data_IF_742681378983
#
_entry.id   IF_742681378983
#
_cell.length_a   1.000
_cell.length_b   1.000
_cell.length_c   1.000
_cell.angle_alpha   90.00
_cell.angle_beta   90.00
_cell.angle_gamma   90.00
#
_symmetry.space_group_name_H-M   'P 1'
#
loop_
_entity.id
_entity.type
_entity.pdbx_description
1 polymer ?
#
# COMPACT_ATOMS: atom_id res chain seq x y z
N UNK A 1 54.77 44.23 -66.83
CA UNK A 1 54.33 43.08 -66.28
C UNK A 1 52.75 43.38 -65.38
N UNK A 2 51.99 43.45 -65.77
CA UNK A 2 50.54 44.04 -65.40
C UNK A 2 49.76 43.27 -66.00
N UNK A 3 48.46 42.95 -64.81
CA UNK A 3 46.81 42.47 -65.26
C UNK A 3 46.90 41.11 -66.47
N UNK A 4 46.09 40.61 -65.85
CA UNK A 4 44.65 40.34 -66.72
C UNK A 4 43.57 39.60 -65.46
N UNK A 5 42.84 40.16 -64.93
CA UNK A 5 41.56 39.51 -64.24
C UNK A 5 40.56 38.75 -65.51
N UNK A 6 40.32 37.59 -65.19
CA UNK A 6 39.69 36.83 -65.69
C UNK A 6 38.59 36.22 -65.58
N UNK A 7 37.04 37.05 -65.51
CA UNK A 7 35.45 36.76 -64.57
C UNK A 7 35.39 35.38 -65.44
N UNK A 8 35.05 34.11 -64.51
CA UNK A 8 33.89 33.17 -65.33
C UNK A 8 33.29 32.83 -64.72
N UNK A 9 31.86 32.92 -65.54
CA UNK A 9 30.51 32.78 -65.64
C UNK A 9 30.26 31.47 -65.29
N UNK A 10 29.79 30.71 -64.34
CA UNK A 10 29.48 29.47 -64.69
C UNK A 10 27.79 29.20 -64.18
N UNK A 11 26.87 29.58 -65.29
CA UNK A 11 26.36 29.09 -65.22
C UNK A 11 25.36 27.96 -64.41
N UNK A 12 24.20 27.98 -63.96
CA UNK A 12 23.99 27.38 -62.53
C UNK A 12 22.86 26.41 -63.51
N UNK A 13 22.92 25.00 -63.68
CA UNK A 13 21.80 24.12 -63.94
C UNK A 13 21.17 23.28 -62.73
N UNK A 14 19.94 24.10 -62.30
CA UNK A 14 19.02 23.46 -61.62
C UNK A 14 18.48 22.46 -61.56
N UNK A 15 19.15 21.12 -61.02
CA UNK A 15 18.98 19.82 -60.76
C UNK A 15 17.80 19.93 -59.93
N UNK A 16 16.03 19.62 -60.07
CA UNK A 16 15.28 19.88 -58.59
C UNK A 16 15.05 18.15 -58.41
N UNK A 17 15.71 18.56 -57.35
CA UNK A 17 15.54 16.99 -56.26
C UNK A 17 14.78 17.25 -55.33
N UNK A 18 13.71 16.48 -55.19
CA UNK A 18 12.48 16.73 -55.11
C UNK A 18 12.69 16.30 -53.75
N UNK A 19 12.72 16.93 -52.64
CA UNK A 19 12.59 17.12 -51.19
C UNK A 19 11.61 16.81 -50.55
N UNK A 20 11.22 15.32 -50.67
CA UNK A 20 10.15 14.80 -50.04
C UNK A 20 10.30 14.90 -48.18
N UNK A 21 9.67 16.14 -47.93
CA UNK A 21 10.00 16.96 -46.74
C UNK A 21 8.68 15.81 -46.09
N UNK A 22 9.48 15.21 -44.94
CA UNK A 22 8.50 13.94 -44.21
C UNK A 22 7.12 14.69 -43.41
N UNK A 23 6.36 14.98 -43.63
CA UNK A 23 5.52 15.06 -42.67
C UNK A 23 5.29 14.63 -41.28
N UNK A 24 5.63 15.11 -40.03
CA UNK A 24 5.60 14.84 -38.73
C UNK A 24 4.53 14.66 -38.69
N UNK A 25 3.75 13.03 -38.64
CA UNK A 25 2.46 13.13 -37.94
C UNK A 25 2.63 13.05 -36.37
N UNK A 26 1.79 14.21 -35.98
CA UNK A 26 1.39 14.30 -34.35
C UNK A 26 1.50 12.97 -33.89
N UNK A 27 2.72 12.87 -33.20
CA UNK A 27 2.68 11.81 -32.24
C UNK A 27 1.51 12.22 -30.98
N UNK A 28 0.64 10.82 -31.06
CA UNK A 28 -0.18 11.30 -29.80
C UNK A 28 0.09 11.36 -28.70
N UNK A 29 -0.22 12.12 -27.64
CA UNK A 29 0.51 12.21 -26.18
C UNK A 29 -0.51 11.29 -25.18
N UNK A 30 0.22 9.94 -25.01
CA UNK A 30 -0.03 9.42 -24.03
C UNK A 30 -0.69 9.23 -22.58
N UNK A 31 0.17 10.69 -22.29
CA UNK A 31 -0.22 11.50 -21.05
C UNK A 31 -1.73 12.30 -20.87
N UNK A 32 -2.37 12.53 -21.90
CA UNK A 32 -3.43 13.16 -22.48
C UNK A 32 -4.32 11.74 -22.55
N UNK A 33 -4.24 10.37 -22.11
CA UNK A 33 -4.89 9.13 -23.06
C UNK A 33 -6.43 9.38 -21.95
N UNK A 34 -7.71 9.01 -22.79
CA UNK A 34 -9.00 9.24 -21.48
C UNK A 34 -9.60 8.36 -21.99
N UNK A 35 -10.54 7.66 -21.66
CA UNK A 35 -11.51 6.47 -21.70
C UNK A 35 -12.20 6.87 -23.18
N UNK A 36 -12.55 7.82 -23.50
CA UNK A 36 -12.85 7.82 -24.93
C UNK A 36 -11.87 7.74 -26.18
N UNK A 37 -10.38 7.83 -25.91
CA UNK A 37 -9.13 7.72 -26.67
C UNK A 37 -9.74 6.63 -27.83
N UNK A 38 -9.19 6.53 -29.31
CA UNK A 38 -9.45 5.13 -29.79
C UNK A 38 -8.77 4.23 -29.40
N UNK A 39 -9.01 2.37 -29.52
CA UNK A 39 -8.00 1.59 -29.72
C UNK A 39 -6.70 1.81 -30.26
N UNK A 40 -6.27 2.65 -31.68
CA UNK A 40 -4.70 3.08 -31.85
C UNK A 40 -4.46 3.52 -30.97
N UNK A 41 -5.00 4.33 -30.57
CA UNK A 41 -4.23 5.51 -29.24
C UNK A 41 -4.06 5.08 -27.88
N UNK A 42 -4.66 3.94 -28.01
CA UNK A 42 -4.50 2.92 -26.42
C UNK A 42 -3.13 2.24 -26.75
N UNK A 43 -3.28 1.18 -27.77
CA UNK A 43 -2.57 0.13 -28.24
C UNK A 43 -0.73 0.91 -28.65
N UNK A 44 -0.80 2.30 -29.31
CA UNK A 44 0.18 2.75 -29.62
C UNK A 44 1.18 3.51 -28.12
N UNK A 45 -0.15 3.84 -26.94
CA UNK A 45 0.75 4.35 -26.00
C UNK A 45 0.76 2.71 -24.65
N UNK A 46 0.47 1.90 -24.82
CA UNK A 46 1.07 0.44 -24.56
C UNK A 46 2.03 0.09 -25.28
N UNK A 47 2.76 0.62 -26.80
CA UNK A 47 3.79 0.23 -27.16
C UNK A 47 5.21 0.99 -26.52
N UNK A 48 4.79 2.51 -26.55
CA UNK A 48 5.57 3.46 -26.23
C UNK A 48 6.16 2.73 -24.85
N UNK A 49 5.49 2.71 -23.82
CA UNK A 49 5.32 2.01 -21.98
C UNK A 49 6.09 0.52 -22.59
N UNK A 50 6.23 -0.18 -23.28
CA UNK A 50 6.85 -1.31 -23.53
C UNK A 50 8.54 -1.03 -23.57
N UNK A 51 8.41 -0.29 -25.03
CA UNK A 51 9.80 0.67 -25.20
C UNK A 51 10.47 1.30 -24.08
N UNK A 52 9.72 1.87 -22.97
CA UNK A 52 10.45 2.81 -22.20
C UNK A 52 10.46 1.75 -21.34
N UNK A 53 10.16 0.58 -20.94
CA UNK A 53 10.65 -0.39 -19.88
C UNK A 53 11.51 -1.39 -20.16
N UNK A 54 12.29 -1.50 -21.72
CA UNK A 54 12.97 -2.52 -22.74
C UNK A 54 13.92 -0.79 -22.22
N UNK A 55 14.29 0.29 -22.43
CA UNK A 55 15.69 0.85 -22.30
C UNK A 55 15.45 1.15 -20.53
N UNK A 56 14.46 1.07 -20.00
CA UNK A 56 14.93 0.93 -18.54
C UNK A 56 15.97 -0.17 -17.77
N UNK A 57 15.31 -1.31 -18.90
CA UNK A 57 16.43 -2.46 -17.96
C UNK A 57 17.60 -2.28 -18.51
N UNK A 58 17.93 -1.96 -20.03
CA UNK A 58 18.99 -1.44 -20.03
C UNK A 58 19.69 -0.81 -19.46
N UNK A 59 19.51 0.24 -19.39
CA UNK A 59 20.08 1.75 -18.02
C UNK A 59 20.38 1.16 -17.26
N UNK A 60 19.89 0.20 -16.27
CA UNK A 60 19.77 -0.52 -15.30
C UNK A 60 21.05 -1.37 -15.23
N UNK A 61 21.68 -2.47 -16.31
CA UNK A 61 22.44 -3.05 -16.73
C UNK A 61 24.09 -2.30 -16.94
N UNK A 62 23.42 -0.41 -17.69
CA UNK A 62 24.54 0.13 -17.18
C UNK A 62 24.76 0.93 -16.32
N UNK A 63 24.07 0.94 -15.65
CA UNK A 63 24.18 1.62 -14.21
C UNK A 63 24.87 0.56 -13.40
N UNK A 64 24.98 -0.81 -13.63
CA UNK A 64 25.62 -1.55 -12.89
C UNK A 64 27.12 -1.83 -13.51
N UNK A 65 27.28 -1.79 -14.84
CA UNK A 65 28.43 -1.54 -15.09
C UNK A 65 29.41 -0.67 -14.47
N UNK A 66 28.29 0.87 -14.32
CA UNK A 66 28.90 1.91 -14.11
C UNK A 66 29.42 2.43 -12.48
N UNK A 67 28.81 1.22 -11.64
CA UNK A 67 28.73 1.09 -10.37
C UNK A 67 30.18 0.81 -10.16
N UNK A 68 30.85 -0.14 -10.85
CA UNK A 68 32.06 -0.48 -10.85
C UNK A 68 33.71 0.02 -10.67
N UNK A 69 32.76 1.54 -11.15
CA UNK A 69 33.91 2.44 -12.06
C UNK A 69 33.93 3.68 -10.46
N UNK A 70 33.05 3.72 -9.24
CA UNK A 70 32.61 4.62 -8.06
C UNK A 70 34.28 4.65 -7.34
N UNK A 71 34.30 5.40 -6.43
CA UNK A 71 35.59 5.76 -6.01
C UNK A 71 36.92 7.04 -6.34
N UNK A 72 36.36 7.28 -7.48
CA UNK A 72 36.70 8.80 -7.70
C UNK A 72 36.26 9.43 -8.18
N UNK A 73 36.13 11.07 -8.35
CA UNK A 73 35.37 11.85 -8.15
C UNK A 73 34.33 12.14 -9.92
N UNK A 74 35.25 11.69 -10.93
CA UNK A 74 34.37 11.28 -12.12
C UNK A 74 33.68 9.78 -12.30
N UNK A 75 33.90 9.12 -11.77
CA UNK A 75 33.66 7.70 -11.61
C UNK A 75 31.95 7.93 -10.65
N UNK A 76 32.37 8.54 -9.75
CA UNK A 76 31.06 8.87 -8.80
C UNK A 76 30.47 9.99 -9.63
N UNK A 77 30.07 10.71 -10.31
CA UNK A 77 29.72 11.67 -11.24
C UNK A 77 29.17 11.02 -12.14
N UNK A 78 29.43 10.31 -13.06
CA UNK A 78 29.17 9.57 -13.69
C UNK A 78 28.17 8.70 -13.49
N UNK A 79 28.38 7.69 -12.03
CA UNK A 79 27.26 6.89 -12.00
C UNK A 79 25.98 7.59 -11.33
N UNK A 80 26.58 8.86 -10.89
CA UNK A 80 25.19 9.29 -10.34
C UNK A 80 24.44 9.64 -11.75
N UNK A 81 25.03 10.34 -12.54
CA UNK A 81 23.97 10.75 -13.88
C UNK A 81 23.25 9.36 -14.69
N UNK A 82 23.86 8.12 -14.44
CA UNK A 82 23.39 6.95 -14.69
C UNK A 82 22.05 6.74 -13.84
N UNK A 83 22.54 6.78 -12.15
CA UNK A 83 20.94 6.91 -11.20
C UNK A 83 20.26 8.09 -11.89
N UNK A 84 20.17 9.10 -12.04
CA UNK A 84 19.55 10.39 -12.60
C UNK A 84 18.79 9.85 -13.74
N UNK A 85 19.47 9.31 -14.78
CA UNK A 85 18.80 8.91 -16.04
C UNK A 85 17.64 7.70 -15.88
N UNK A 86 17.73 6.71 -14.86
CA UNK A 86 17.28 5.58 -14.79
C UNK A 86 16.24 5.88 -14.34
N UNK A 87 15.93 6.55 -13.25
CA UNK A 87 15.36 7.59 -12.50
C UNK A 87 14.24 8.50 -13.43
N UNK A 88 14.67 9.13 -14.40
CA UNK A 88 13.69 9.70 -14.90
C UNK A 88 13.15 9.18 -16.15
N UNK A 89 13.84 8.19 -16.26
CA UNK A 89 12.88 6.70 -17.15
C UNK A 89 12.03 6.07 -16.78
N UNK A 90 12.22 5.72 -15.56
CA UNK A 90 11.18 5.50 -13.91
C UNK A 90 9.98 6.84 -13.96
N UNK A 91 10.15 7.29 -13.82
CA UNK A 91 9.38 8.59 -14.03
C UNK A 91 8.48 8.89 -15.21
N UNK A 92 8.97 8.61 -16.09
CA UNK A 92 8.36 8.53 -17.52
C UNK A 92 7.46 7.38 -17.87
N UNK A 93 7.49 5.93 -17.35
CA UNK A 93 6.97 5.14 -17.01
C UNK A 93 6.08 5.08 -16.59
N UNK A 94 5.93 5.22 -15.06
CA UNK A 94 5.05 5.44 -14.15
C UNK A 94 3.88 6.42 -14.44
N UNK A 95 4.48 7.37 -15.35
CA UNK A 95 3.34 8.62 -15.54
C UNK A 95 2.30 8.01 -16.67
N UNK A 96 2.88 6.98 -17.45
CA UNK A 96 2.27 6.05 -18.51
C UNK A 96 1.48 5.50 -17.82
N UNK A 97 2.01 4.52 -17.09
CA UNK A 97 0.68 3.58 -16.10
C UNK A 97 -0.43 4.06 -15.77
N UNK A 98 0.02 5.19 -15.14
CA UNK A 98 -0.79 6.40 -14.07
C UNK A 98 -2.10 6.53 -15.19
N UNK A 99 -1.86 6.96 -16.43
CA UNK A 99 -2.28 7.84 -17.70
C UNK A 99 -3.61 6.14 -17.56
N UNK A 100 -2.68 5.05 -18.23
CA UNK A 100 -3.19 3.59 -18.77
C UNK A 100 -4.88 3.23 -17.53
N UNK A 101 -4.15 3.04 -16.43
CA UNK A 101 -4.62 3.00 -14.87
C UNK A 101 -6.15 3.81 -15.07
N UNK A 102 -6.30 5.19 -15.15
CA UNK A 102 -7.06 6.21 -15.13
C UNK A 102 -8.48 5.86 -16.09
N UNK A 103 -7.78 5.53 -17.43
CA UNK A 103 -8.80 4.86 -18.49
C UNK A 103 -9.51 3.24 -18.13
N UNK A 104 -8.30 3.03 -17.49
CA UNK A 104 -9.41 1.39 -17.15
C UNK A 104 -10.22 1.43 -15.91
N UNK A 105 -9.87 2.62 -15.27
CA UNK A 105 -10.69 2.86 -13.66
C UNK A 105 -11.82 3.47 -14.73
N UNK A 106 -12.19 4.74 -15.29
CA UNK A 106 -13.01 5.27 -16.21
C UNK A 106 -14.11 4.34 -16.58
N UNK A 107 -13.51 3.35 -17.43
CA UNK A 107 -14.33 1.89 -18.30
C UNK A 107 -14.82 1.22 -16.87
N UNK A 108 -14.35 0.95 -16.22
CA UNK A 108 -14.87 -0.28 -14.96
C UNK A 108 -15.76 0.49 -14.33
N UNK A 109 -15.82 1.78 -14.18
CA UNK A 109 -16.91 2.63 -13.11
C UNK A 109 -18.33 2.38 -14.02
N UNK A 110 -17.76 3.12 -15.40
CA UNK A 110 -18.67 3.03 -16.32
C UNK A 110 -19.30 1.76 -16.34
N UNK A 111 -19.18 0.48 -16.70
CA UNK A 111 -19.38 -0.90 -16.51
C UNK A 111 -20.28 -1.13 -15.58
N UNK A 112 -19.82 -1.05 -14.08
CA UNK A 112 -20.36 -0.72 -13.10
C UNK A 112 -21.79 -0.05 -12.68
N UNK A 113 -21.73 1.00 -13.11
CA UNK A 113 -22.95 1.87 -13.50
C UNK A 113 -24.33 1.45 -14.35
N UNK A 114 -23.35 0.94 -15.54
CA UNK A 114 -24.28 -0.28 -16.25
C UNK A 114 -24.90 -1.50 -15.71
N UNK A 115 -24.45 -2.13 -14.81
CA UNK A 115 -24.38 -3.18 -14.37
C UNK A 115 -25.29 -3.06 -13.05
N UNK A 116 -25.12 -1.85 -12.80
CA UNK A 116 -26.46 -1.28 -11.64
C UNK A 116 -27.87 -1.16 -11.73
N UNK A 117 -27.60 -0.09 -13.00
CA UNK A 117 -28.95 0.44 -13.98
C UNK A 117 -29.85 -1.26 -14.59
N UNK A 118 -28.85 -2.34 -14.87
CA UNK A 118 -29.20 -3.82 -15.18
C UNK A 118 -30.22 -3.99 -13.54
N UNK A 119 -29.34 -4.08 -12.85
CA UNK A 119 -29.82 -4.79 -11.54
C UNK A 119 -31.51 -3.99 -11.02
N UNK A 120 -31.43 -2.85 -11.00
CA UNK A 120 -32.53 -1.68 -10.95
C UNK A 120 -33.65 -1.96 -12.16
N UNK A 121 -33.51 -1.81 -13.35
CA UNK A 121 -34.31 -2.96 -14.15
C UNK A 121 -35.59 -4.27 -13.83
N UNK A 122 -34.14 -4.79 -13.95
CA UNK A 122 -34.73 -6.73 -13.26
C UNK A 122 -35.41 -6.27 -11.56
N UNK A 123 -35.35 -5.46 -10.98
CA UNK A 123 -35.98 -5.35 -9.72
C UNK A 123 -37.75 -4.79 -10.11
N UNK A 124 -37.27 -3.77 -10.91
CA UNK A 124 -38.70 -3.62 -11.63
C UNK A 124 -39.70 -4.36 -12.24
N UNK A 125 -38.91 -5.48 -13.01
CA UNK A 125 -39.69 -5.74 -14.24
C UNK A 125 -39.44 -7.34 -12.68
N UNK A 126 -39.29 -7.87 -11.73
CA UNK A 126 -39.59 -8.87 -10.74
C UNK A 126 -40.37 -8.40 -9.75
N UNK A 127 -40.78 -6.55 -9.34
CA UNK A 127 -41.89 -6.04 -9.30
C UNK A 127 -43.06 -6.67 -9.79
N UNK A 128 -43.25 -6.35 -11.12
CA UNK A 128 -44.37 -6.30 -11.95
C UNK A 128 -44.76 -7.81 -11.90
N UNK A 129 -44.08 -8.89 -12.12
CA UNK A 129 -44.34 -9.85 -11.86
C UNK A 129 -44.62 -10.48 -11.01
N UNK A 130 -44.37 -10.25 -9.69
CA UNK A 130 -44.95 -9.85 -8.56
C UNK A 130 -46.16 -9.54 -8.30
N UNK A 131 -46.40 -8.13 -8.95
CA UNK A 131 -47.86 -7.74 -8.74
C UNK A 131 -48.98 -8.38 -9.36
N UNK A 132 -48.49 -8.65 -10.65
CA UNK A 132 -49.39 -9.97 -11.25
C UNK A 132 -49.69 -11.24 -11.09
N UNK A 133 -48.34 -12.01 -9.97
CA UNK A 133 -49.10 -12.92 -9.25
C UNK A 133 -49.78 -12.93 -8.21
N UNK A 134 -49.60 -11.41 -7.65
CA UNK A 134 -50.94 -11.64 -6.48
C UNK A 134 -52.12 -10.96 -7.17
N UNK A 135 -52.54 -10.71 -7.90
CA UNK A 135 -53.73 -10.26 -8.47
C UNK A 135 -54.26 -11.37 -9.29
N UNK A 136 -53.76 -12.36 -10.17
CA UNK A 136 -53.84 -13.73 -10.18
C UNK A 136 -54.69 -14.32 -9.33
N UNK A 137 -53.49 -14.74 -8.15
CA UNK A 137 -53.38 -15.57 -6.69
C UNK A 137 -55.26 -14.49 -6.28
N UNK A 138 -55.42 -13.67 -6.48
CA UNK A 138 -56.74 -12.89 -5.87
C UNK A 138 -57.70 -13.28 -6.65
N UNK A 139 -57.79 -13.28 -8.14
CA UNK A 139 -58.83 -13.50 -9.26
C UNK A 139 -58.55 -15.16 -9.24
N UNK A 140 -57.97 -16.18 -8.84
CA UNK A 140 -58.30 -17.27 -9.13
C UNK A 140 -59.34 -17.79 -7.90
N UNK A 141 -59.10 -17.31 -6.49
CA UNK A 141 -59.26 -17.94 -4.92
C UNK A 141 -61.13 -17.31 -5.43
N UNK A 142 -61.14 -16.30 -6.21
CA UNK A 142 -63.37 -16.05 -6.10
C UNK A 142 -63.39 -16.48 -7.01
N UNK A 143 -62.45 -17.13 -8.47
CA UNK A 143 -62.98 -17.43 -9.33
C UNK A 143 -63.30 -19.29 -9.22
N UNK A 144 -62.61 -19.88 -8.12
CA UNK A 144 -62.42 -20.93 -7.87
C UNK A 144 -63.85 -20.60 -6.88
N UNK A 145 -64.08 -20.14 -6.43
CA UNK A 145 -65.77 -20.05 -5.38
C UNK A 145 -66.86 -20.28 -6.34
N UNK A 146 -66.80 -19.49 -6.99
CA UNK A 146 -67.41 -18.85 -8.07
C UNK A 146 -67.69 -19.39 -9.39
N UNK A 147 -66.85 -20.46 -9.70
CA UNK A 147 -67.07 -20.67 -10.87
C UNK A 147 -67.79 -22.78 -10.91
N UNK A 148 -68.59 -22.43 -11.49
CA UNK A 148 -69.73 -23.68 -11.65
C UNK A 148 -69.56 -24.41 -12.39
N UNK A 149 -68.49 -24.60 -14.33
CA UNK A 149 -68.93 -25.21 -15.14
C UNK A 149 -67.90 -24.73 -16.07
N UNK A 150 -66.52 -25.22 -16.21
CA UNK A 150 -65.60 -25.19 -17.12
C UNK A 150 -64.13 -25.87 -16.15
N UNK A 151 -64.13 -27.43 -16.45
CA UNK A 151 -62.77 -27.75 -15.67
C UNK A 151 -61.13 -27.23 -16.58
N UNK A 152 -61.53 -27.17 -18.11
CA UNK A 152 -60.74 -26.73 -19.28
C UNK A 152 -59.90 -25.26 -18.64
N UNK A 153 -60.55 -24.42 -18.28
CA UNK A 153 -60.07 -23.11 -17.91
C UNK A 153 -59.04 -23.04 -16.82
N UNK A 154 -59.19 -24.18 -15.49
CA UNK A 154 -58.51 -24.10 -14.26
C UNK A 154 -57.35 -24.57 -14.90
N UNK A 155 -57.04 -26.03 -16.03
CA UNK A 155 -55.79 -26.47 -16.45
C UNK A 155 -54.94 -25.04 -17.02
N UNK A 156 -55.60 -24.23 -18.22
CA UNK A 156 -55.11 -23.07 -18.61
C UNK A 156 -54.19 -21.91 -17.31
N UNK A 157 -55.19 -22.02 -16.26
CA UNK A 157 -54.44 -21.03 -15.52
C UNK A 157 -53.69 -21.05 -14.34
N UNK A 158 -53.60 -23.00 -14.46
CA UNK A 158 -52.62 -23.64 -13.85
C UNK A 158 -51.30 -23.65 -14.31
N UNK A 159 -51.16 -23.49 -15.84
CA UNK A 159 -49.98 -23.83 -17.00
C UNK A 159 -49.79 -22.03 -16.93
N UNK A 160 -50.44 -21.31 -16.72
CA UNK A 160 -50.41 -19.74 -16.38
C UNK A 160 -49.64 -19.75 -15.34
N UNK A 161 -49.82 -20.00 -14.01
CA UNK A 161 -49.11 -19.91 -12.91
C UNK A 161 -47.71 -20.56 -12.80
N UNK A 162 -47.78 -21.63 -13.06
CA UNK A 162 -46.17 -22.39 -13.30
C UNK A 162 -45.47 -21.39 -14.10
N UNK A 163 -45.45 -20.82 -15.48
CA UNK A 163 -45.16 -19.61 -16.05
C UNK A 163 -44.80 -18.65 -15.04
N UNK A 164 -45.53 -18.05 -14.93
CA UNK A 164 -45.32 -17.11 -13.85
C UNK A 164 -44.23 -17.45 -12.77
N UNK A 165 -44.50 -18.12 -12.21
CA UNK A 165 -43.10 -18.64 -11.24
C UNK A 165 -41.96 -19.07 -11.70
N UNK A 166 -41.70 -19.23 -13.03
CA UNK A 166 -40.71 -19.66 -13.62
C UNK A 166 -40.18 -18.83 -13.89
N UNK A 167 -41.07 -17.54 -14.93
CA UNK A 167 -40.69 -15.62 -14.79
C UNK A 167 -39.93 -15.27 -13.73
N UNK A 168 -40.55 -15.65 -12.72
CA UNK A 168 -40.20 -15.22 -11.09
C UNK A 168 -38.76 -15.53 -11.00
N UNK A 169 -38.64 -16.68 -10.81
CA UNK A 169 -37.37 -17.70 -11.00
C UNK A 169 -35.97 -17.10 -11.56
N UNK A 170 -36.34 -17.23 -12.69
CA UNK A 170 -35.59 -16.49 -13.81
C UNK A 170 -35.31 -15.21 -13.58
N UNK A 171 -35.87 -14.55 -12.95
CA UNK A 171 -35.60 -12.87 -12.94
C UNK A 171 -34.71 -12.55 -11.36
N UNK A 172 -35.14 -13.88 -10.72
CA UNK A 172 -34.57 -13.82 -9.35
C UNK A 172 -32.75 -13.98 -9.60
N UNK A 173 -32.77 -15.35 -10.71
CA UNK A 173 -31.69 -15.69 -10.98
C UNK A 173 -30.68 -14.92 -12.17
N UNK A 174 -31.00 -14.30 -12.50
CA UNK A 174 -30.56 -12.70 -13.60
C UNK A 174 -30.15 -11.83 -12.75
N UNK A 175 -30.80 -11.49 -11.60
CA UNK A 175 -30.48 -10.59 -10.60
C UNK A 175 -29.47 -11.05 -9.73
N UNK A 176 -29.09 -11.92 -9.28
CA UNK A 176 -28.58 -12.56 -8.67
C UNK A 176 -27.18 -13.03 -9.46
N UNK A 177 -27.17 -13.00 -10.65
CA UNK A 177 -26.15 -13.19 -11.87
C UNK A 177 -25.34 -11.70 -12.06
N UNK A 178 -25.83 -10.88 -12.01
CA UNK A 178 -25.41 -9.46 -12.16
C UNK A 178 -24.94 -9.05 -11.06
N UNK A 179 -25.47 -9.20 -9.69
CA UNK A 179 -25.27 -8.99 -8.74
C UNK A 179 -23.64 -9.55 -8.25
N UNK A 180 -23.24 -10.85 -8.64
CA UNK A 180 -22.14 -11.08 -8.41
C UNK A 180 -21.25 -10.73 -9.76
N UNK A 181 -21.53 -10.31 -10.65
CA UNK A 181 -20.76 -9.77 -11.60
C UNK A 181 -19.93 -7.98 -11.54
N UNK A 182 -20.93 -7.56 -10.20
CA UNK A 182 -21.34 -6.35 -9.85
C UNK A 182 -20.09 -6.20 -9.50
N UNK A 183 -20.18 -7.14 -8.10
CA UNK A 183 -19.23 -7.46 -7.01
C UNK A 183 -17.68 -7.96 -7.26
N UNK A 184 -17.28 -8.44 -8.44
CA UNK A 184 -16.47 -8.98 -9.11
C UNK A 184 -15.88 -7.73 -9.97
N UNK A 185 -16.49 -6.84 -10.32
CA UNK A 185 -16.05 -5.50 -11.07
C UNK A 185 -15.96 -4.46 -10.00
N UNK A 186 -16.29 -4.73 -8.69
CA UNK A 186 -16.30 -3.42 -7.72
C UNK A 186 -14.36 -3.96 -7.21
N UNK A 187 -14.78 -5.20 -7.09
CA UNK A 187 -13.13 -5.76 -6.68
C UNK A 187 -12.14 -5.55 -7.71
N UNK A 188 -12.34 -5.88 -9.07
CA UNK A 188 -11.63 -5.13 -10.09
C UNK A 188 -11.03 -3.79 -9.85
N UNK A 189 -12.17 -2.94 -9.99
CA UNK A 189 -11.88 -1.73 -10.06
C UNK A 189 -10.96 -1.30 -8.42
N UNK A 190 -11.72 -1.65 -7.29
CA UNK A 190 -10.48 -1.34 -6.14
C UNK A 190 -9.19 -2.00 -6.04
N UNK A 191 -8.63 -3.13 -6.89
CA UNK A 191 -7.24 -3.31 -7.25
C UNK A 191 -6.49 -2.45 -8.67
N UNK A 192 -7.72 -1.91 -9.20
CA UNK A 192 -6.89 -0.77 -10.29
C UNK A 192 -6.67 0.44 -9.38
N UNK A 193 -7.48 0.60 -8.41
CA UNK A 193 -7.14 1.86 -8.01
C UNK A 193 -6.47 2.20 -6.50
N UNK A 194 -5.87 0.76 -6.09
CA UNK A 194 -4.63 0.36 -5.56
C UNK A 194 -3.56 0.43 -6.37
N UNK A 195 -3.59 0.07 -7.00
CA UNK A 195 -2.30 -0.02 -8.90
C UNK A 195 -2.19 1.73 -8.68
N UNK A 196 -2.56 2.28 -8.99
CA UNK A 196 -2.73 3.61 -9.18
C UNK A 196 -2.14 4.92 -7.90
N UNK A 197 -2.50 4.18 -7.23
CA UNK A 197 -2.10 4.88 -5.98
C UNK A 197 -0.83 4.15 -5.72
N UNK A 198 -0.16 3.42 -6.10
CA UNK A 198 0.91 2.90 -5.86
C UNK A 198 1.75 3.33 -6.50
N UNK A 199 1.34 3.40 -7.82
CA UNK A 199 2.17 4.45 -9.00
C UNK A 199 2.24 6.10 -8.65
N UNK A 200 1.22 6.15 -8.33
CA UNK A 200 1.56 7.42 -7.63
C UNK A 200 2.73 8.10 -6.71
N UNK A 201 2.53 7.01 -5.61
CA UNK A 201 3.61 7.05 -4.36
C UNK A 201 5.06 7.15 -5.07
N UNK A 202 5.19 5.98 -6.30
CA UNK A 202 6.54 5.35 -6.48
C UNK A 202 6.74 6.59 -7.35
N UNK A 203 5.82 7.52 -8.54
CA UNK A 203 6.22 8.62 -9.08
C UNK A 203 6.88 9.79 -8.70
N UNK A 204 6.13 9.98 -7.13
CA UNK A 204 6.24 11.42 -6.06
C UNK A 204 7.54 11.33 -5.67
N UNK A 205 8.09 10.03 -4.98
CA UNK A 205 9.18 8.76 -4.73
C UNK A 205 10.57 9.34 -5.69
N UNK A 206 10.59 8.98 -6.97
CA UNK A 206 11.39 8.87 -7.75
C UNK A 206 11.70 10.79 -8.25
N UNK A 207 10.59 11.32 -8.21
CA UNK A 207 10.41 12.44 -8.64
C UNK A 207 11.82 13.54 -7.42
N UNK A 208 11.33 13.33 -6.45
CA UNK A 208 11.98 13.73 -5.14
C UNK A 208 13.59 12.91 -4.99
N UNK A 209 13.31 11.63 -5.55
CA UNK A 209 14.77 11.83 -5.68
C UNK A 209 15.91 12.09 -6.75
N UNK A 210 15.16 12.20 -7.82
CA UNK A 210 15.60 13.20 -9.07
C UNK A 210 16.42 13.84 -8.85
N UNK A 211 15.26 14.69 -8.14
CA UNK A 211 15.85 16.06 -7.96
C UNK A 211 16.53 16.65 -6.25
N UNK A 212 16.87 15.29 -5.76
CA UNK A 212 18.17 15.27 -4.82
C UNK A 212 19.10 14.44 -5.19
N UNK A 213 19.26 13.49 -6.59
CA UNK A 213 20.41 12.97 -7.28
C UNK A 213 21.22 14.20 -8.03
N UNK A 214 20.51 15.25 -8.48
CA UNK A 214 20.81 16.31 -9.51
C UNK A 214 21.04 17.74 -8.81
N UNK A 215 20.97 17.50 -7.27
CA UNK A 215 21.50 18.27 -6.53
C UNK A 215 22.70 17.62 -5.80
N UNK A 216 22.75 17.04 -5.97
CA UNK A 216 24.19 16.24 -5.27
C UNK A 216 24.81 16.45 -6.23
N UNK A 217 24.52 16.11 -7.47
CA UNK A 217 25.37 16.06 -8.87
C UNK A 217 25.88 17.67 -8.92
N UNK A 218 24.87 18.37 -8.97
CA UNK A 218 25.03 20.06 -8.91
C UNK A 218 26.51 20.16 -7.90
N UNK A 219 26.57 19.62 -6.82
CA UNK A 219 27.42 19.61 -5.63
C UNK A 219 28.56 19.26 -5.70
N UNK A 220 28.18 18.02 -6.42
CA UNK A 220 29.57 17.36 -6.72
C UNK A 220 30.54 18.24 -7.92
N UNK A 221 29.62 18.69 -8.77
CA UNK A 221 30.46 19.24 -10.03
C UNK A 221 31.08 20.66 -9.44
N UNK A 222 30.39 21.29 -8.28
CA UNK A 222 30.88 22.14 -7.77
C UNK A 222 31.81 22.14 -7.06
N UNK A 223 32.14 21.15 -6.18
CA UNK A 223 33.58 20.59 -5.43
C UNK A 223 34.66 19.85 -6.50
N UNK A 224 33.76 19.36 -7.90
CA UNK A 224 35.00 19.17 -8.48
C UNK A 224 36.26 20.47 -9.23
N UNK A 225 35.30 21.58 -9.52
CA UNK A 225 36.14 22.75 -9.61
C UNK A 225 36.68 23.44 -8.66
N UNK A 226 37.18 22.78 -7.88
CA UNK A 226 38.19 23.62 -6.53
C UNK A 226 38.96 22.34 -6.14
N UNK A 227 39.19 21.14 -6.79
CA UNK A 227 40.28 20.34 -6.41
C UNK A 227 39.56 18.84 -5.68
N UNK A 228 40.43 17.33 -6.07
CA UNK A 228 39.82 16.50 -5.60
C UNK A 228 40.37 16.69 -3.83
N UNK A 229 41.44 16.90 -3.17
CA UNK A 229 41.32 17.02 -2.20
C UNK A 229 39.51 17.22 -0.81
N UNK A 230 39.18 18.11 -1.50
CA UNK A 230 37.74 18.58 -0.84
C UNK A 230 37.01 17.70 -1.31
N UNK A 231 36.89 16.83 -1.90
CA UNK A 231 36.06 15.57 -2.74
C UNK A 231 36.71 14.35 -1.25
N UNK A 232 37.86 14.47 -1.44
CA UNK A 232 37.85 13.05 -0.16
C UNK A 232 37.65 13.60 0.76
N UNK A 233 37.55 14.55 1.42
CA UNK A 233 36.86 15.11 2.71
C UNK A 233 35.17 15.08 2.47
N UNK A 234 34.58 15.52 1.63
CA UNK A 234 33.09 15.08 1.99
C UNK A 234 32.77 13.35 1.93
N UNK A 235 33.98 12.52 0.50
CA UNK A 235 33.56 11.44 0.92
C UNK A 235 33.92 10.71 2.48
N UNK A 236 34.97 11.24 3.15
CA UNK A 236 35.33 11.17 4.71
C UNK A 236 33.69 11.05 5.61
N UNK A 237 33.59 12.67 5.38
CA UNK A 237 32.29 12.77 6.23
C UNK A 237 31.31 12.19 5.97
N UNK A 238 30.98 11.32 4.92
CA UNK A 238 29.81 11.00 4.65
C UNK A 238 30.39 8.95 5.13
N UNK A 239 31.43 8.83 5.02
CA UNK A 239 31.90 7.50 5.51
C UNK A 239 31.75 7.89 6.92
N UNK A 240 32.14 8.99 7.64
CA UNK A 240 32.01 9.32 8.99
C UNK A 240 30.23 9.16 9.82
N UNK A 241 29.82 9.66 8.95
CA UNK A 241 28.12 9.96 9.24
C UNK A 241 27.44 8.43 8.94
N UNK A 242 28.14 7.40 8.10
CA UNK A 242 27.48 5.92 7.95
C UNK A 242 28.46 5.20 9.00
N UNK A 243 29.44 5.33 9.60
CA UNK A 243 29.81 4.63 10.44
C UNK A 243 29.36 5.30 11.92
N UNK A 244 29.02 6.59 12.08
CA UNK A 244 28.10 7.05 13.07
C UNK A 244 26.95 6.26 12.99
N UNK A 245 26.12 5.92 11.78
CA UNK A 245 24.93 5.38 12.04
C UNK A 245 25.18 3.82 11.96
N UNK A 246 26.50 3.15 11.80
CA UNK A 246 26.72 1.75 11.86
C UNK A 246 27.14 1.19 13.01
N UNK A 247 27.59 2.37 14.21
CA UNK A 247 27.61 2.49 15.47
C UNK A 247 26.81 2.32 16.32
N UNK A 248 25.95 3.17 16.18
CA UNK A 248 24.28 3.08 16.79
C UNK A 248 23.67 1.89 16.38
N UNK A 249 24.34 1.10 15.22
CA UNK A 249 23.66 -0.53 14.90
C UNK A 249 24.10 -1.40 15.65
N UNK A 250 25.09 -1.40 16.47
CA UNK A 250 25.60 -2.37 17.34
C UNK A 250 25.80 -1.63 18.78
N UNK A 251 24.47 -2.55 19.92
CA UNK A 251 24.53 -2.05 21.00
C UNK A 251 26.17 -2.36 22.09
N UNK A 252 26.51 -1.66 22.70
CA UNK A 252 27.02 -2.17 24.22
C UNK A 252 25.69 -2.17 25.15
N UNK A 253 25.91 -4.17 25.15
CA UNK A 253 24.91 -5.04 25.87
C UNK A 253 24.51 -3.67 27.16
N UNK A 254 23.71 -3.36 27.79
CA UNK A 254 22.96 -2.81 28.86
C UNK A 254 21.73 -2.34 28.73
N UNK A 255 20.59 -2.93 29.27
CA UNK A 255 19.49 -2.63 29.65
C UNK A 255 18.90 -1.18 29.87
N UNK A 256 18.17 -0.38 28.74
CA UNK A 256 17.67 0.61 28.90
C UNK A 256 16.52 0.79 28.07
N UNK A 257 15.00 1.40 28.42
CA UNK A 257 13.68 1.23 27.63
C UNK A 257 13.86 1.13 25.78
N UNK A 258 14.30 1.79 25.08
CA UNK A 258 14.72 2.24 23.73
C UNK A 258 15.89 1.04 23.10
N UNK A 259 14.80 0.69 22.20
CA UNK A 259 15.10 0.10 21.07
C UNK A 259 16.30 0.68 20.47
N UNK A 260 17.29 0.57 20.09
CA UNK A 260 18.44 0.86 19.46
C UNK A 260 18.01 0.97 17.94
N UNK A 261 18.50 1.48 16.96
CA UNK A 261 17.59 1.51 15.94
C UNK A 261 18.15 0.44 15.04
N UNK A 262 19.71 0.20 14.70
CA UNK A 262 19.78 -1.24 14.21
C UNK A 262 19.64 -2.29 14.95
N UNK A 263 19.49 -2.32 16.42
CA UNK A 263 18.99 -3.93 17.04
C UNK A 263 17.77 -4.07 16.00
N UNK A 264 16.74 -2.57 16.23
CA UNK A 264 15.45 -3.00 15.75
C UNK A 264 15.34 -3.11 14.08
N UNK A 265 16.85 -2.83 13.66
CA UNK A 265 16.60 -2.68 12.03
C UNK A 265 16.94 -4.46 11.91
N UNK A 266 18.05 -5.12 12.76
CA UNK A 266 18.27 -7.20 12.80
C UNK A 266 16.92 -7.23 13.01
N UNK A 267 15.97 -7.26 13.77
CA UNK A 267 15.13 -7.68 14.33
C UNK A 267 14.18 -7.51 12.88
N UNK A 268 13.96 -6.46 12.83
CA UNK A 268 12.79 -6.08 11.51
C UNK A 268 13.46 -7.27 9.82
N UNK A 269 14.46 -7.17 9.91
CA UNK A 269 15.63 -8.05 8.80
C UNK A 269 14.83 -9.50 9.16
N UNK A 270 14.74 -9.99 10.35
CA UNK A 270 14.60 -11.54 10.86
C UNK A 270 13.25 -11.69 10.37
N UNK A 271 12.24 -10.54 10.80
CA UNK A 271 10.70 -10.68 10.36
C UNK A 271 10.57 -10.64 8.93
N UNK A 272 11.19 -9.84 8.17
CA UNK A 272 11.21 -9.85 6.81
C UNK A 272 12.07 -11.46 6.32
N UNK A 273 13.00 -11.86 6.64
CA UNK A 273 13.19 -13.40 5.94
C UNK A 273 12.08 -14.58 6.46
N UNK A 274 11.60 -14.37 7.05
CA UNK A 274 10.41 -15.27 7.59
C UNK A 274 8.99 -14.87 7.12
N UNK A 275 8.39 -13.34 7.25
CA UNK A 275 7.09 -13.33 6.79
C UNK A 275 7.26 -12.21 5.30
N UNK A 276 8.46 -11.97 4.85
CA UNK A 276 8.49 -10.87 3.49
C UNK A 276 7.84 -9.86 4.17
N UNK A 277 7.75 -9.35 5.23
CA UNK A 277 7.24 -8.08 5.50
C UNK A 277 8.13 -6.99 5.14
N UNK A 278 8.49 -5.32 4.50
CA UNK A 278 9.08 -4.53 4.72
C UNK A 278 9.92 -4.37 5.77
N UNK A 279 11.02 -3.97 6.41
CA UNK A 279 11.69 -3.86 7.57
C UNK A 279 11.17 -1.84 7.42
N UNK A 280 11.12 -1.23 6.82
CA UNK A 280 11.27 0.18 6.89
C UNK A 280 9.68 0.18 7.37
N UNK A 281 8.80 -0.43 7.15
CA UNK A 281 7.09 -0.53 7.14
C UNK A 281 7.47 -0.84 8.52
N UNK A 282 7.84 -2.39 9.30
CA UNK A 282 7.91 -3.25 10.15
C UNK A 282 8.58 -1.61 11.61
N UNK A 283 9.31 -1.09 11.05
CA UNK A 283 9.87 -0.27 11.82
C UNK A 283 8.89 1.13 12.29
N UNK A 284 8.58 1.57 10.81
CA UNK A 284 7.46 2.66 11.11
C UNK A 284 6.09 2.05 11.92
N UNK A 285 5.93 1.29 11.74
CA UNK A 285 4.66 0.85 13.08
C UNK A 285 5.31 0.62 14.54
N UNK A 286 6.45 0.36 15.07
CA UNK A 286 6.81 0.33 15.93
C UNK A 286 7.52 1.05 16.49
N UNK A 287 7.66 2.44 15.91
CA UNK A 287 8.08 3.58 15.86
C UNK A 287 6.71 4.63 15.94
N UNK A 288 5.41 4.38 15.73
CA UNK A 288 4.32 4.62 15.54
C UNK A 288 3.80 4.05 17.28
N UNK A 289 3.84 2.96 17.58
CA UNK A 289 3.30 2.23 18.45
C UNK A 289 4.50 2.92 19.85
N UNK A 290 5.27 3.13 19.91
CA UNK A 290 6.10 2.84 21.29
C UNK A 290 7.22 3.41 21.09
N UNK A 291 7.48 4.21 20.18
CA UNK A 291 9.01 5.00 19.65
C UNK A 291 9.78 4.02 19.67
N UNK A 292 9.69 2.77 19.04
CA UNK A 292 10.80 1.21 19.64
C UNK A 292 11.23 1.40 21.00
N UNK A 293 10.02 1.14 21.46
CA UNK A 293 10.09 0.62 22.83
C UNK A 293 9.92 1.66 23.72
N UNK A 294 10.85 2.53 23.25
CA UNK A 294 10.82 3.93 24.43
C UNK A 294 10.05 4.44 25.39
N UNK A 295 8.79 4.34 24.33
CA UNK A 295 7.06 4.46 25.68
C UNK A 295 6.63 3.36 25.95
N UNK A 296 6.92 2.48 26.74
CA UNK A 296 6.13 1.21 26.70
C UNK A 296 5.75 0.58 28.66
N UNK A 297 4.88 1.04 28.25
CA UNK A 297 3.62 0.43 29.68
C UNK A 297 4.27 1.87 30.63
N UNK A 298 3.04 2.41 31.52
CA UNK A 298 3.39 3.47 32.57
C UNK A 298 2.84 3.02 33.84
N UNK A 299 1.82 1.71 33.45
CA UNK A 299 0.65 1.92 34.53
C UNK A 299 0.76 -0.07 34.76
N UNK A 300 0.18 0.09 36.12
CA UNK A 300 0.14 -1.31 36.39
C UNK A 300 -0.87 -1.86 36.75
N UNK A 301 -1.65 -3.13 36.52
CA UNK A 301 -3.01 -3.22 36.85
C UNK A 301 -3.03 -3.75 38.73
N UNK A 302 -3.97 -3.34 39.37
CA UNK A 302 -3.81 -3.18 40.69
C UNK A 302 -5.38 -3.93 40.85
N UNK A 303 -6.24 -4.14 40.18
CA UNK A 303 -7.90 -4.58 40.70
C UNK A 303 -8.37 -5.92 39.34
N UNK A 304 -7.74 -7.13 39.32
CA UNK A 304 -8.22 -8.17 38.02
C UNK A 304 -10.11 -7.93 38.10
N UNK A 305 -10.53 -7.94 38.73
CA UNK A 305 -11.76 -8.19 39.00
C UNK A 305 -12.64 -6.67 38.01
N UNK A 306 -12.49 -5.60 38.45
CA UNK A 306 -12.82 -4.25 38.06
C UNK A 306 -11.62 -3.76 36.64
N UNK A 307 -10.84 -4.21 36.43
CA UNK A 307 -9.51 -3.41 35.61
C UNK A 307 -9.00 -2.02 35.81
N UNK A 308 -9.30 -1.81 37.23
CA UNK A 308 -8.52 -1.09 38.00
C UNK A 308 -6.93 -1.06 38.06
N UNK A 309 -6.60 -0.44 38.11
CA UNK A 309 -4.48 0.08 38.19
C UNK A 309 -4.23 1.34 38.52
N UNK A 310 -2.47 1.69 38.67
CA UNK A 310 -2.63 2.74 39.24
C UNK A 310 -1.33 3.31 37.87
N UNK A 311 -0.83 4.57 38.11
CA UNK A 311 0.42 4.81 37.55
C UNK A 311 1.74 4.30 38.10
N UNK A 312 2.50 3.88 37.28
CA UNK A 312 3.53 3.00 37.78
C UNK A 312 4.59 3.97 38.52
N UNK A 313 5.05 5.44 38.41
CA UNK A 313 5.48 6.73 38.69
C UNK A 313 4.89 7.50 39.62
N UNK A 314 3.31 7.51 39.55
CA UNK A 314 2.62 8.45 39.74
C UNK A 314 1.58 8.20 41.06
N UNK A 315 1.46 6.90 41.07
CA UNK A 315 0.30 6.14 42.23
C UNK A 315 -1.28 6.64 41.66
N UNK A 316 -0.84 7.46 40.58
CA UNK A 316 -2.46 7.99 39.73
C UNK A 316 -3.16 6.63 39.73
N UNK A 317 -4.45 6.73 40.87
CA UNK A 317 -5.59 6.12 40.26
C UNK A 317 -6.20 5.46 38.93
N UNK A 318 -6.35 4.61 38.36
CA UNK A 318 -6.65 4.38 37.25
C UNK A 318 -8.33 3.25 36.90
N UNK A 319 -9.65 3.97 36.38
CA UNK A 319 -10.91 3.01 36.97
C UNK A 319 -10.52 1.98 35.76
N UNK A 320 -9.71 2.33 34.99
CA UNK A 320 -10.21 1.45 33.35
C UNK A 320 -8.05 1.25 33.00
N UNK A 321 -7.62 0.53 33.72
CA UNK A 321 -6.28 -0.09 33.28
C UNK A 321 -6.55 -0.80 32.16
N UNK A 322 -7.57 -2.18 32.32
CA UNK A 322 -7.25 -3.10 31.37
C UNK A 322 -8.73 -3.94 31.67
N UNK A 323 -9.36 -4.21 30.22
CA UNK A 323 -10.42 -4.40 30.27
C UNK A 323 -10.69 -5.57 30.83
N UNK A 324 -11.63 -6.01 32.09
CA UNK A 324 -11.90 -7.18 32.90
C UNK A 324 -12.52 -8.38 32.02
N UNK A 325 -13.49 -7.90 31.18
CA UNK A 325 -13.98 -9.35 30.60
C UNK A 325 -13.48 -9.76 29.08
N UNK A 326 -12.18 -9.34 28.24
CA UNK A 326 -11.73 -9.56 27.17
C UNK A 326 -10.08 -9.22 27.78
N UNK A 327 -9.13 -8.61 28.40
CA UNK A 327 -7.95 -8.61 28.44
C UNK A 327 -7.60 -8.78 30.16
N UNK A 328 -7.85 -8.97 31.12
CA UNK A 328 -7.72 -9.69 32.04
C UNK A 328 -7.07 -10.79 32.71
N UNK A 329 -7.87 -12.00 32.01
CA UNK A 329 -7.98 -13.54 31.84
C UNK A 329 -6.24 -13.56 31.11
N UNK A 330 -6.16 -12.66 29.34
CA UNK A 330 -5.30 -13.39 29.15
C UNK A 330 -4.00 -12.96 29.65
N UNK A 331 -4.05 -11.58 30.07
CA UNK A 331 -2.87 -10.64 30.83
C UNK A 331 -2.54 -11.78 31.61
N UNK A 332 -3.10 -12.13 33.24
CA UNK A 332 -2.67 -12.93 34.22
C UNK A 332 -2.36 -14.32 33.34
N UNK A 333 -2.60 -14.79 32.52
CA UNK A 333 -2.36 -16.07 31.85
C UNK A 333 -1.13 -15.81 31.02
N UNK A 334 -0.52 -14.78 30.53
CA UNK A 334 0.65 -14.43 29.86
C UNK A 334 1.91 -14.29 31.15
N UNK A 335 1.68 -13.38 32.00
CA UNK A 335 2.39 -13.26 32.94
C UNK A 335 2.67 -14.38 34.09
N UNK A 336 1.91 -15.37 34.42
CA UNK A 336 1.97 -16.63 34.76
C UNK A 336 2.68 -17.65 34.23
N UNK A 337 2.40 -17.83 32.29
CA UNK A 337 3.49 -18.65 31.49
C UNK A 337 4.74 -17.94 31.42
N UNK A 338 5.17 -16.94 31.56
CA UNK A 338 6.49 -16.23 31.96
C UNK A 338 7.12 -16.40 33.16
N UNK A 339 6.22 -16.49 34.34
CA UNK A 339 7.13 -16.28 35.49
C UNK A 339 6.91 -15.19 36.15
N UNK A 340 6.48 -13.95 36.20
CA UNK A 340 5.72 -12.46 36.09
C UNK A 340 5.06 -12.63 37.06
N UNK A 341 5.26 -11.32 38.12
CA UNK A 341 4.17 -10.75 38.97
C UNK A 341 3.39 -9.92 38.18
N UNK A 342 1.86 -10.09 37.86
CA UNK A 342 0.70 -9.66 37.42
C UNK A 342 0.86 -8.42 37.65
N UNK A 343 0.92 -7.62 38.68
CA UNK A 343 1.11 -6.52 39.29
C UNK A 343 2.35 -5.71 39.43
N UNK A 344 3.30 -5.84 38.78
CA UNK A 344 4.36 -5.27 38.31
C UNK A 344 5.07 -5.64 37.36
N UNK A 345 4.25 -5.92 36.65
CA UNK A 345 4.10 -6.48 34.83
C UNK A 345 3.61 -4.64 34.40
N UNK A 346 4.20 -4.08 33.39
CA UNK A 346 3.66 -2.83 32.91
C UNK A 346 2.64 -2.69 32.11
N UNK A 347 1.76 -2.02 31.73
CA UNK A 347 0.77 -1.87 30.73
C UNK A 347 0.63 -0.04 30.61
N UNK A 348 0.22 -0.45 29.09
CA UNK A 348 0.01 0.79 28.90
C UNK A 348 -1.21 2.10 29.95
N UNK A 349 -1.04 2.85 30.06
CA UNK A 349 -2.10 3.85 31.02
C UNK A 349 -3.69 4.48 30.31
N UNK A 350 -4.46 4.30 30.77
CA UNK A 350 -5.53 5.19 29.77
C UNK A 350 -5.18 6.46 29.60
N UNK A 351 -5.64 6.79 28.47
CA UNK A 351 -5.78 8.20 27.92
C UNK A 351 -7.37 9.21 28.94
N UNK A 352 -6.23 9.55 29.65
CA UNK A 352 -7.64 10.37 30.49
C UNK A 352 -8.86 11.02 30.06
N UNK A 353 -9.19 11.52 29.18
CA UNK A 353 -9.85 11.46 28.04
C UNK A 353 -11.00 11.11 27.65
N UNK A 354 -10.50 9.80 27.29
CA UNK A 354 -11.65 9.09 26.88
C UNK A 354 -12.02 8.10 28.12
N UNK A 355 -13.63 7.71 27.94
CA UNK A 355 -14.22 6.43 28.30
C UNK A 355 -13.88 5.65 28.05
N UNK A 356 -13.15 4.68 26.72
CA UNK A 356 -13.18 3.74 26.18
C UNK A 356 -11.95 3.20 26.87
N UNK A 357 -12.14 2.11 26.70
CA UNK A 357 -11.20 0.40 27.36
C UNK A 357 -9.64 0.48 25.90
N UNK A 358 -9.69 1.44 25.82
CA UNK A 358 -8.23 1.30 24.65
C UNK A 358 -6.47 1.64 25.87
N UNK A 359 -6.19 0.94 26.31
CA UNK A 359 -5.63 0.68 27.55
C UNK A 359 -5.22 -0.39 27.97
N UNK A 360 -3.99 -0.76 28.61
CA UNK A 360 -3.73 -2.17 29.23
C UNK A 360 -2.64 -2.95 27.98
N UNK A 361 -2.22 -2.17 27.07
CA UNK A 361 -1.42 -2.97 26.03
C UNK A 361 0.12 -2.98 26.23
N UNK A 362 0.57 -4.22 26.23
CA UNK A 362 1.51 -4.76 26.60
C UNK A 362 2.96 -4.30 25.70
N UNK A 363 4.15 -4.51 26.11
CA UNK A 363 5.29 -4.53 24.89
C UNK A 363 5.40 -3.44 24.23
N UNK A 364 6.80 -3.40 23.25
CA UNK A 364 7.01 -2.74 22.15
C UNK A 364 5.62 -2.57 21.09
N UNK A 365 5.16 -3.62 21.09
CA UNK A 365 4.14 -3.46 19.72
C UNK A 365 2.99 -2.55 19.93
N UNK A 366 2.64 -2.96 21.45
CA UNK A 366 1.61 -2.67 22.11
C UNK A 366 0.21 -3.13 22.00
N UNK A 367 0.72 -4.13 21.84
CA UNK A 367 -1.00 -5.31 21.75
C UNK A 367 -1.86 -5.55 23.05
N UNK A 368 -3.03 -5.31 22.85
CA UNK A 368 -4.08 -5.63 23.74
C UNK A 368 -3.80 -7.05 24.44
N UNK A 369 -3.34 -7.30 25.55
CA UNK A 369 -3.26 -9.05 26.21
C UNK A 369 -4.02 -10.09 25.29
N UNK A 370 -5.29 -9.73 24.74
CA UNK A 370 -6.26 -10.67 24.12
C UNK A 370 -5.61 -10.64 22.67
N UNK A 371 -5.65 -9.26 22.06
CA UNK A 371 -4.51 -9.41 20.44
C UNK A 371 -3.35 -10.16 20.54
N UNK A 372 -2.24 -10.38 21.60
CA UNK A 372 -1.37 -11.03 22.16
C UNK A 372 -1.55 -12.35 21.81
N UNK A 373 -2.49 -12.89 23.02
CA UNK A 373 -2.90 -14.26 22.95
C UNK A 373 -3.19 -14.98 21.56
N UNK A 374 -3.76 -14.15 20.59
CA UNK A 374 -4.28 -14.77 19.40
C UNK A 374 -2.63 -15.19 18.66
N UNK A 375 -1.69 -14.69 18.74
CA UNK A 375 -0.17 -14.96 18.49
C UNK A 375 0.05 -15.71 18.78
N UNK A 376 0.34 -16.32 20.01
CA UNK A 376 0.69 -17.19 21.58
C UNK A 376 1.45 -18.40 20.58
N UNK A 377 0.24 -19.61 19.90
CA UNK A 377 0.96 -20.66 19.17
C UNK A 377 2.04 -20.29 18.09
N UNK A 378 1.54 -19.66 17.12
CA UNK A 378 2.48 -19.04 16.07
C UNK A 378 3.67 -18.53 16.48
N UNK A 379 3.52 -17.93 17.53
CA UNK A 379 5.40 -17.48 17.70
C UNK A 379 5.53 -18.56 18.56
N UNK A 380 5.37 -19.03 19.35
CA UNK A 380 6.43 -20.76 20.24
C UNK A 380 6.57 -21.18 18.99
N UNK A 381 5.43 -21.34 17.71
CA UNK A 381 6.33 -22.19 16.73
C UNK A 381 7.27 -21.48 15.97
N UNK A 382 7.32 -20.57 15.47
CA UNK A 382 8.44 -19.82 14.87
C UNK A 382 9.70 -19.45 16.34
N UNK A 383 9.86 -19.30 17.25
CA UNK A 383 10.64 -18.85 18.22
C UNK A 383 11.25 -19.91 18.84
N UNK A 384 10.64 -20.72 19.26
CA UNK A 384 10.91 -22.12 20.10
C UNK A 384 11.12 -22.41 21.46
N UNK A 385 10.50 -20.79 22.10
CA UNK A 385 10.11 -20.69 23.55
C UNK A 385 8.34 -20.11 23.46
N UNK A 386 8.50 -19.98 24.59
CA UNK A 386 6.85 -19.04 24.72
C UNK A 386 7.24 -17.54 24.84
N UNK A 387 6.53 -17.29 24.01
CA UNK A 387 6.69 -15.59 23.54
C UNK A 387 6.24 -14.66 24.55
N UNK A 388 7.79 -13.88 24.90
CA UNK A 388 7.43 -12.77 25.96
C UNK A 388 7.24 -11.38 25.43
N UNK A 389 5.67 -10.48 25.46
CA UNK A 389 5.85 -9.12 24.74
C UNK A 389 6.41 -8.24 24.79
N UNK A 390 6.99 -8.28 26.37
CA UNK A 390 8.33 -7.43 26.56
C UNK A 390 9.29 -7.68 26.01
N UNK A 391 10.00 -8.53 25.21
CA UNK A 391 10.87 -8.82 24.23
C UNK A 391 10.96 -8.42 22.84
N UNK A 392 11.76 -7.49 22.88
CA UNK A 392 11.93 -6.69 21.63
C UNK A 392 11.73 -7.79 20.39
N UNK A 393 12.67 -8.69 20.27
CA UNK A 393 12.65 -9.74 19.09
C UNK A 393 11.45 -10.35 18.69
N UNK A 394 10.21 -10.73 20.14
CA UNK A 394 9.16 -11.37 20.27
C UNK A 394 8.25 -10.42 19.87
N UNK A 395 8.17 -8.87 20.06
CA UNK A 395 7.39 -8.11 20.15
C UNK A 395 7.69 -7.78 18.45
N UNK A 396 8.70 -7.67 17.60
CA UNK A 396 8.81 -7.19 16.30
C UNK A 396 8.58 -8.36 15.78
N UNK A 397 8.19 -9.99 16.03
CA UNK A 397 7.73 -10.80 15.33
C UNK A 397 5.90 -11.02 15.65
N UNK A 398 5.89 -10.76 16.39
CA UNK A 398 4.08 -10.38 16.54
C UNK A 398 3.51 -9.25 15.58
N UNK A 399 3.73 -8.16 15.71
CA UNK A 399 3.65 -7.06 14.95
C UNK A 399 3.68 -7.65 13.33
N UNK A 400 5.14 -8.10 12.91
CA UNK A 400 5.53 -8.80 11.78
C UNK A 400 4.36 -9.79 11.32
N UNK A 401 3.70 -10.68 12.13
CA UNK A 401 2.87 -11.43 11.77
C UNK A 401 1.07 -11.02 11.64
N UNK A 402 1.50 -10.51 12.56
CA UNK A 402 -0.17 -9.53 12.46
C UNK A 402 -0.38 -8.59 10.96
N UNK A 403 1.02 -8.12 11.17
CA UNK A 403 0.81 -6.83 9.65
C UNK A 403 0.92 -7.83 8.34
N UNK A 404 1.17 -9.27 8.32
CA UNK A 404 1.10 -10.05 7.55
C UNK A 404 -0.04 -10.32 7.09
N UNK A 405 -0.98 -11.24 8.28
CA UNK A 405 -2.30 -11.43 8.13
C UNK A 405 -2.87 -10.42 7.27
N UNK A 406 -2.63 -9.19 7.65
CA UNK A 406 -3.44 -7.86 6.90
C UNK A 406 -3.18 -7.59 5.92
N UNK A 407 -2.31 -8.33 4.77
CA UNK A 407 -1.60 -8.16 4.43
C UNK A 407 -1.01 -6.89 3.15
N UNK A 408 -0.12 -6.52 4.64
CA UNK A 408 1.16 -5.95 4.25
C UNK A 408 2.21 -6.30 3.86
N UNK A 409 2.10 -7.47 3.17
CA UNK A 409 3.38 -7.91 2.39
C UNK A 409 4.28 -7.29 1.48
N UNK A 410 5.27 -7.20 1.48
CA UNK A 410 5.83 -6.73 -0.07
C UNK A 410 6.20 -4.65 0.35
N UNK A 411 6.17 -4.21 -0.45
CA UNK A 411 6.73 -2.94 -0.66
C UNK A 411 5.45 -2.40 -1.45
N UNK A 412 4.26 -2.50 -1.52
CA UNK A 412 3.05 -1.64 -2.06
C UNK A 412 2.49 -0.88 -1.02
N UNK A 413 2.65 0.26 -1.02
CA UNK A 413 1.74 1.19 -0.53
C UNK A 413 0.65 1.40 -0.13
N UNK A 414 -0.09 1.13 -0.72
CA UNK A 414 -1.66 0.75 -0.81
C UNK A 414 -1.98 -0.13 0.06
N UNK A 415 -1.01 -1.12 0.49
CA UNK A 415 -1.65 -2.77 0.93
C UNK A 415 -0.76 -2.21 2.27
N UNK A 416 0.25 -1.60 2.68
CA UNK A 416 0.57 -1.37 3.59
C UNK A 416 -0.29 -0.41 4.25
N UNK A 417 -0.64 0.74 3.78
CA UNK A 417 -1.40 1.61 4.20
C UNK A 417 -2.45 1.27 4.75
N UNK A 418 -3.28 0.38 4.31
CA UNK A 418 -4.60 -0.62 4.87
C UNK A 418 -3.89 -1.39 5.48
N UNK A 419 -2.81 -2.16 5.47
CA UNK A 419 -2.63 -2.69 6.60
C UNK A 419 -2.55 -2.29 7.81
N UNK A 420 -2.15 -1.06 8.09
CA UNK A 420 -1.71 -0.35 8.74
C UNK A 420 -3.04 0.60 9.56
N UNK A 421 -3.67 0.84 8.87
CA UNK A 421 -5.06 1.22 9.19
C UNK A 421 -5.67 -0.01 9.63
N UNK A 422 -5.74 -1.05 9.22
CA UNK A 422 -6.60 -2.27 10.25
C UNK A 422 -5.54 -2.63 11.54
N UNK A 423 -4.36 -2.79 11.69
CA UNK A 423 -3.49 -2.71 12.64
C UNK A 423 -4.12 -2.15 14.25
N UNK A 424 -4.67 -0.65 13.82
CA UNK A 424 -4.88 0.41 14.72
C UNK A 424 -6.16 0.17 14.83
N UNK A 425 -7.37 -0.63 14.34
CA UNK A 425 -8.31 -0.66 14.81
C UNK A 425 -9.28 -0.45 13.98
N UNK A 426 -8.71 0.86 13.15
CA UNK A 426 -9.92 1.41 12.43
C UNK A 426 -10.50 0.46 11.43
N UNK A 427 -11.94 0.09 11.18
CA UNK A 427 -12.97 -0.91 10.42
C UNK A 427 -13.38 -0.75 9.31
N UNK A 428 -11.98 0.31 8.60
CA UNK A 428 -12.56 0.13 6.95
C UNK A 428 -11.15 0.30 6.77
N UNK A 429 -11.10 -1.12 5.59
CA UNK A 429 -10.08 -0.85 4.91
C UNK A 429 -9.28 0.23 3.91
N UNK A 430 -9.63 1.23 3.94
CA UNK A 430 -9.72 2.30 2.97
C UNK A 430 -7.57 3.17 3.15
N UNK A 431 -7.09 3.23 2.57
CA UNK A 431 -5.55 3.19 1.99
C UNK A 431 -5.36 4.50 2.55
N UNK A 432 -6.13 5.38 3.05
CA UNK A 432 -6.11 7.42 3.44
C UNK A 432 -6.64 7.52 5.13
N UNK A 433 -6.33 5.74 5.83
CA UNK A 433 -6.98 6.71 6.99
C UNK A 433 -5.59 7.69 7.91
N UNK A 434 -5.95 8.47 8.88
CA UNK A 434 -4.87 9.22 9.61
C UNK A 434 -3.62 8.54 10.11
N UNK A 435 -3.84 7.37 10.49
CA UNK A 435 -2.86 6.49 11.20
C UNK A 435 -2.24 5.98 9.81
N UNK A 436 -2.49 5.22 9.08
CA UNK A 436 -1.43 4.36 8.17
C UNK A 436 -0.60 5.82 7.25
N UNK A 437 -1.34 6.93 6.92
CA UNK A 437 -0.74 8.39 6.44
C UNK A 437 0.36 8.62 7.46
N UNK A 438 0.39 8.23 8.68
CA UNK A 438 1.62 8.75 9.40
C UNK A 438 2.75 7.67 9.80
N UNK A 439 2.42 6.36 9.88
CA UNK A 439 3.05 5.62 8.94
C UNK A 439 4.06 5.77 7.93
N UNK A 440 3.28 5.81 6.61
CA UNK A 440 3.67 5.42 5.60
C UNK A 440 4.80 6.91 5.60
N UNK A 441 4.86 8.55 6.56
CA UNK A 441 5.55 9.35 6.54
C UNK A 441 6.92 8.37 7.56
N UNK A 442 6.66 7.90 8.17
CA UNK A 442 7.25 7.58 9.15
C UNK A 442 8.67 6.73 8.18
N UNK A 443 7.43 5.81 7.54
CA UNK A 443 8.20 4.93 6.92
C UNK A 443 9.33 5.22 5.37
N UNK A 444 8.81 6.45 4.96
CA UNK A 444 10.05 6.95 3.82
C UNK A 444 10.93 7.58 4.90
N UNK A 445 11.18 8.53 5.70
CA UNK A 445 12.43 8.53 6.50
C UNK A 445 13.00 7.56 7.15
N UNK A 446 12.35 6.36 7.22
CA UNK A 446 13.48 5.40 8.17
C UNK A 446 13.90 4.43 7.18
N UNK A 447 13.54 4.39 5.68
CA UNK A 447 14.02 3.99 4.62
C UNK A 447 15.15 5.01 4.37
N UNK A 448 14.80 6.20 4.18
CA UNK A 448 16.07 6.96 3.64
C UNK A 448 17.54 7.06 4.90
N UNK A 449 16.81 6.28 5.90
CA UNK A 449 18.00 5.92 6.83
C UNK A 449 18.90 4.53 6.51
N UNK A 450 17.96 3.82 6.01
CA UNK A 450 18.17 2.72 5.94
C UNK A 450 19.45 2.59 4.47
N UNK A 451 18.97 3.50 3.40
CA UNK A 451 19.26 3.58 2.51
C UNK A 451 20.73 4.04 2.74
N UNK A 452 21.31 5.00 3.42
CA UNK A 452 22.10 5.40 3.77
C UNK A 452 23.60 4.55 4.46
N UNK A 453 22.92 3.58 5.26
CA UNK A 453 23.93 2.73 5.28
C UNK A 453 24.67 1.15 4.41
#
# INVERSE_FOLDING_TARGET
>A
MIRRIVIAFFVLSFIFFNITIPKALAVFDCLKLMSSSSQPDKDYCQNELTQIEAQLADLLNQQKAQQKTTGTLKGDVDYLTSQINVLKTKVKARALVIAQLKVNIAEKKSAIQSLSLKIEREHESLAQLLRNTNEFDKASLVHLILSDNNISNFYSDLESYASIKQAVKESVDVINGVKIQTEVAKKDLETKQDAETDAKVELESAQKKVAQSEAEKKQLLAISKQTEAVYQKLAAEKRAQATKIRSALFPLAGITQKIEFGTALLYANDVKSKLGIDPAFLLAILTQESNLGANVGQCYLTNPDTGAGVGKNTGTVFLNVMKPTRDVGPFLEITKALGLDPFKATVSCPITSSVYWNSGSIGPAQFLPSTWKLFVGRLQSVLGHYPNPWSPADSFMASGMYLSDLGGIGNSTSAQSKAACKYNGGGAASSTCYYGKSVMKLKSTIQANIDLL
#
